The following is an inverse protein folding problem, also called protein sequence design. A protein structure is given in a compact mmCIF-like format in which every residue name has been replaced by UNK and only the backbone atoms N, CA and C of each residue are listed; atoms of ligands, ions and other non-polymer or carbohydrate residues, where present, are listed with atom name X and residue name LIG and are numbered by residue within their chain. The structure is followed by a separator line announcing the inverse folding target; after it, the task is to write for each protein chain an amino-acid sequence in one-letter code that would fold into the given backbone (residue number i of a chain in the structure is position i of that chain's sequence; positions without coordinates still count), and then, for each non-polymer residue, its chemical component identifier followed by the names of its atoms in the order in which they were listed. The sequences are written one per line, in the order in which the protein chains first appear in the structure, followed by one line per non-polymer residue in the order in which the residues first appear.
data_IF_410870752662
#
_entry.id   IF_410870752662
#
_cell.length_a   1.000
_cell.length_b   1.000
_cell.length_c   1.000
_cell.angle_alpha   90.00
_cell.angle_beta   90.00
_cell.angle_gamma   90.00
#
_symmetry.space_group_name_H-M   'P 1'
#
loop_
_entity.id
_entity.type
_entity.pdbx_description
1 polymer ?
#
# COMPACT_ATOMS: atom_id res chain seq x y z
N UNK A 1 -4.76 10.04 -15.13
CA UNK A 1 -5.88 10.38 -14.91
C UNK A 1 -6.19 12.01 -14.97
N UNK A 2 -6.83 12.50 -16.20
CA UNK A 2 -6.75 13.66 -16.57
C UNK A 2 -8.70 14.39 -16.51
N UNK A 3 -8.78 14.92 -15.58
CA UNK A 3 -10.14 15.52 -14.94
C UNK A 3 -10.54 17.08 -15.27
N UNK A 4 -10.68 17.19 -15.89
CA UNK A 4 -11.58 18.82 -16.33
C UNK A 4 -12.75 19.29 -15.41
N UNK A 5 -12.72 20.55 -14.92
CA UNK A 5 -14.16 21.33 -14.30
C UNK A 5 -14.58 22.86 -14.92
N UNK A 6 -15.30 22.65 -15.72
CA UNK A 6 -16.23 23.95 -16.13
C UNK A 6 -17.72 23.80 -15.70
N UNK A 7 -17.60 24.43 -15.40
CA UNK A 7 -19.49 25.05 -15.09
C UNK A 7 -20.09 25.24 -16.28
N UNK A 8 -21.06 24.59 -16.56
CA UNK A 8 -21.81 24.78 -17.96
C UNK A 8 -23.56 24.90 -17.53
N UNK A 9 -23.92 25.64 -17.94
CA UNK A 9 -25.44 26.10 -18.16
C UNK A 9 -26.05 25.08 -18.26
N UNK A 10 -26.66 24.17 -17.26
CA UNK A 10 -27.86 23.09 -17.53
C UNK A 10 -29.31 23.65 -16.61
N UNK A 11 -30.28 22.90 -17.34
CA UNK A 11 -31.72 22.53 -16.70
C UNK A 11 -32.22 21.34 -16.89
N UNK A 12 -32.48 20.84 -15.79
CA UNK A 12 -32.54 19.94 -14.94
C UNK A 12 -34.39 19.80 -15.56
N UNK A 13 -34.94 18.38 -16.43
CA UNK A 13 -36.35 18.68 -16.73
C UNK A 13 -36.79 17.53 -15.70
N UNK A 14 -37.97 18.09 -14.36
CA UNK A 14 -38.14 17.40 -13.36
C UNK A 14 -39.65 16.93 -13.92
N UNK A 15 -39.60 15.19 -14.06
CA UNK A 15 -40.30 14.99 -14.78
C UNK A 15 -41.74 14.95 -13.84
N UNK A 16 -42.13 15.44 -12.47
CA UNK A 16 -43.21 14.87 -11.58
C UNK A 16 -43.68 16.46 -12.02
N UNK A 17 -43.45 17.43 -12.13
CA UNK A 17 -44.37 18.62 -12.80
C UNK A 17 -43.97 19.13 -13.66
N UNK A 18 -43.50 18.18 -14.60
CA UNK A 18 -43.41 18.55 -16.33
C UNK A 18 -42.64 19.97 -16.67
N UNK A 19 -41.26 20.14 -15.90
CA UNK A 19 -40.75 21.72 -16.19
C UNK A 19 -39.67 21.67 -15.87
N UNK A 20 -38.53 22.31 -16.71
CA UNK A 20 -37.03 22.28 -16.91
C UNK A 20 -37.06 23.18 -14.95
N UNK A 21 -36.27 23.02 -13.92
CA UNK A 21 -35.84 23.61 -12.80
C UNK A 21 -35.18 25.31 -13.25
N UNK A 22 -34.97 25.65 -12.64
CA UNK A 22 -34.74 27.44 -12.92
C UNK A 22 -33.06 26.93 -12.79
N UNK A 23 -33.12 27.96 -14.08
CA UNK A 23 -31.52 28.66 -14.58
C UNK A 23 -30.40 28.38 -13.77
N UNK A 24 -29.34 27.54 -13.95
CA UNK A 24 -27.79 28.04 -13.11
C UNK A 24 -27.30 29.19 -14.04
N UNK A 25 -27.42 30.18 -13.93
CA UNK A 25 -26.54 30.92 -14.21
C UNK A 25 -25.19 30.48 -14.05
N UNK A 26 -24.14 30.28 -14.86
CA UNK A 26 -22.87 30.56 -14.75
C UNK A 26 -22.44 31.53 -15.88
N UNK A 27 -22.37 32.51 -14.72
CA UNK A 27 -21.83 33.55 -14.94
C UNK A 27 -20.66 33.54 -16.52
N UNK A 28 -20.30 34.46 -17.48
CA UNK A 28 -19.54 34.49 -18.24
C UNK A 28 -17.93 34.11 -18.26
N UNK A 29 -17.67 34.94 -16.79
CA UNK A 29 -16.55 34.83 -15.89
C UNK A 29 -16.28 34.00 -15.03
N UNK A 30 -17.33 32.43 -15.12
CA UNK A 30 -17.04 31.84 -14.60
C UNK A 30 -16.27 30.55 -14.86
N UNK A 31 -14.78 29.74 -13.91
CA UNK A 31 -13.81 29.71 -14.15
C UNK A 31 -13.47 28.36 -14.91
N UNK A 32 -12.13 28.11 -15.32
CA UNK A 32 -11.79 26.67 -15.66
C UNK A 32 -10.74 26.30 -15.20
N UNK A 33 -10.94 25.11 -14.96
CA UNK A 33 -9.50 24.21 -14.40
C UNK A 33 -8.90 23.18 -14.52
N UNK A 34 -7.82 22.68 -14.83
CA UNK A 34 -7.85 21.32 -15.08
C UNK A 34 -6.78 20.97 -13.96
N UNK A 35 -7.00 19.39 -13.69
CA UNK A 35 -6.52 18.26 -13.03
C UNK A 35 -5.88 17.13 -13.62
N UNK A 36 -4.54 17.35 -13.56
CA UNK A 36 -3.53 15.79 -13.61
C UNK A 36 -3.33 14.96 -12.55
N UNK A 37 -3.93 13.96 -12.84
CA UNK A 37 -2.75 12.79 -11.71
C UNK A 37 -2.19 11.85 -12.47
N UNK A 38 -0.99 11.73 -12.60
CA UNK A 38 -0.15 11.04 -13.13
C UNK A 38 0.81 9.76 -12.02
N UNK A 39 1.02 8.29 -12.17
CA UNK A 39 1.19 8.02 -11.06
C UNK A 39 1.03 6.34 -11.78
N UNK A 40 2.24 5.71 -11.29
CA UNK A 40 2.58 4.05 -11.76
C UNK A 40 2.82 3.14 -9.94
N UNK A 41 2.86 2.47 -10.11
CA UNK A 41 3.14 1.33 -9.06
C UNK A 41 4.51 0.44 -9.92
N UNK A 42 5.18 -0.22 -9.47
CA UNK A 42 5.85 -1.19 -9.93
C UNK A 42 6.53 -1.99 -8.61
N UNK A 43 6.21 -3.78 -8.78
CA UNK A 43 5.96 -4.48 -7.75
C UNK A 43 7.12 -5.43 -8.76
N UNK A 44 7.82 -6.39 -7.68
CA UNK A 44 8.94 -7.24 -8.19
C UNK A 44 8.77 -8.43 -6.75
N UNK A 45 8.88 -9.71 -7.18
CA UNK A 45 7.89 -10.79 -6.04
C UNK A 45 8.99 -12.18 -6.71
N UNK A 46 10.10 -12.62 -6.11
CA UNK A 46 10.97 -13.71 -6.37
C UNK A 46 10.57 -14.74 -5.03
N UNK A 47 10.45 -15.53 -5.06
CA UNK A 47 10.42 -16.76 -4.14
C UNK A 47 11.03 -18.23 -4.36
N UNK A 48 11.90 -18.60 -3.62
CA UNK A 48 12.23 -20.11 -3.59
C UNK A 48 12.31 -21.14 -2.71
N UNK A 49 12.02 -22.04 -3.28
CA UNK A 49 11.29 -22.88 -1.81
C UNK A 49 12.36 -24.29 -2.45
N UNK A 50 12.81 -25.27 -1.28
CA UNK A 50 13.55 -26.51 -1.09
C UNK A 50 13.24 -27.29 -0.25
N UNK A 51 12.70 -28.09 -0.36
CA UNK A 51 12.32 -29.88 0.28
C UNK A 51 13.25 -30.61 0.17
N UNK A 52 14.30 -31.09 1.15
CA UNK A 52 15.09 -32.11 1.20
C UNK A 52 14.65 -33.25 2.44
N UNK A 53 14.90 -34.16 2.14
CA UNK A 53 15.03 -35.27 3.22
C UNK A 53 16.15 -35.71 3.07
N UNK A 54 16.86 -35.13 4.35
CA UNK A 54 18.10 -35.46 4.92
C UNK A 54 19.02 -36.86 5.57
N UNK A 55 17.53 -37.62 5.88
CA UNK A 55 17.49 -38.96 6.52
C UNK A 55 15.90 -39.70 6.82
N UNK A 56 16.05 -40.75 6.99
CA UNK A 56 14.69 -40.89 7.05
C UNK A 56 14.20 -40.69 8.82
N UNK A 57 12.64 -40.08 8.34
CA UNK A 57 12.14 -39.44 8.60
C UNK A 57 12.34 -37.78 9.08
N UNK A 58 13.65 -37.55 8.79
CA UNK A 58 14.00 -36.27 8.68
C UNK A 58 13.65 -35.26 6.88
N UNK A 59 13.24 -34.30 7.46
CA UNK A 59 12.63 -33.30 6.38
C UNK A 59 13.27 -31.86 6.54
N UNK A 60 13.79 -31.11 5.44
CA UNK A 60 13.90 -29.89 5.70
C UNK A 60 13.45 -29.00 4.87
N UNK A 61 12.94 -28.30 4.73
CA UNK A 61 11.91 -27.40 4.11
C UNK A 61 12.60 -25.74 4.57
N UNK A 62 13.30 -25.01 3.41
CA UNK A 62 13.66 -23.59 3.25
C UNK A 62 13.15 -22.93 2.07
N UNK A 63 12.40 -22.03 2.81
CA UNK A 63 12.25 -20.51 1.74
C UNK A 63 12.78 -19.62 1.91
N UNK A 64 13.08 -18.89 0.71
CA UNK A 64 13.34 -16.97 0.45
C UNK A 64 12.61 -16.51 -0.24
N UNK A 65 12.44 -15.17 -0.01
CA UNK A 65 11.37 -14.29 -0.67
C UNK A 65 11.93 -12.99 -0.77
N UNK A 66 11.96 -12.33 -1.82
CA UNK A 66 12.37 -10.95 -2.43
C UNK A 66 11.13 -10.41 -2.42
N UNK A 67 10.53 -9.11 -1.97
CA UNK A 67 9.44 -8.47 -2.51
C UNK A 67 9.63 -6.60 -2.55
N UNK A 68 9.66 -5.96 -3.60
CA UNK A 68 9.50 -4.65 -3.40
C UNK A 68 8.61 -4.42 -4.33
N UNK A 69 8.60 -2.86 -3.76
CA UNK A 69 7.48 -2.24 -4.41
C UNK A 69 8.04 -0.84 -4.47
N UNK A 70 7.41 -0.26 -5.43
CA UNK A 70 7.68 1.27 -5.25
C UNK A 70 6.16 2.29 -6.03
N UNK A 71 6.08 2.91 -5.61
CA UNK A 71 4.64 3.95 -5.81
C UNK A 71 5.45 5.66 -6.28
N UNK A 72 5.15 6.10 -6.93
CA UNK A 72 4.88 7.26 -7.81
C UNK A 72 3.74 7.74 -7.93
N UNK A 73 3.43 8.81 -7.01
CA UNK A 73 1.71 10.08 -7.34
C UNK A 73 2.58 10.92 -7.61
N UNK A 74 1.88 12.14 -8.47
CA UNK A 74 2.00 13.05 -8.49
C UNK A 74 0.75 13.85 -8.83
N UNK A 75 0.11 15.09 -8.67
CA UNK A 75 -0.94 15.72 -9.34
C UNK A 75 -0.46 17.48 -9.42
N UNK A 76 -1.32 17.81 -10.46
CA UNK A 76 -1.38 18.74 -10.73
C UNK A 76 -2.38 19.43 -10.97
N UNK A 77 -2.71 20.98 -10.34
CA UNK A 77 -3.89 22.01 -10.75
C UNK A 77 -3.80 22.89 -11.71
N UNK A 78 -4.44 23.54 -12.31
CA UNK A 78 -4.33 24.66 -12.85
C UNK A 78 -5.57 25.19 -12.92
N UNK A 79 -6.15 26.24 -12.75
CA UNK A 79 -7.13 27.33 -12.78
C UNK A 79 -7.27 28.68 -13.34
N UNK A 80 -8.17 29.22 -13.93
CA UNK A 80 -8.31 30.63 -14.92
C UNK A 80 -9.18 30.60 -14.31
N UNK A 81 -9.75 32.21 -13.79
CA UNK A 81 -10.97 32.60 -13.55
C UNK A 81 -10.94 33.28 -15.11
N UNK A 82 -12.16 34.36 -15.57
CA UNK A 82 -12.52 35.06 -16.62
C UNK A 82 -12.63 34.24 -18.10
N UNK A 83 -13.52 33.11 -18.15
CA UNK A 83 -13.44 32.16 -19.43
C UNK A 83 -13.63 33.34 -20.45
N UNK A 84 -13.27 33.08 -21.57
CA UNK A 84 -13.67 33.86 -22.80
C UNK A 84 -15.48 33.52 -23.20
N UNK A 85 -15.21 32.21 -22.98
CA UNK A 85 -16.70 31.52 -23.73
C UNK A 85 -17.11 30.74 -22.96
N UNK A 86 -18.23 30.32 -22.60
CA UNK A 86 -18.86 28.89 -21.68
C UNK A 86 -18.80 27.56 -22.57
N UNK A 87 -18.31 27.35 -23.70
CA UNK A 87 -18.19 26.74 -24.33
C UNK A 87 -17.07 26.18 -24.49
N UNK A 88 -16.29 26.92 -24.11
CA UNK A 88 -14.66 26.61 -24.17
C UNK A 88 -14.29 25.83 -22.72
N UNK A 89 -13.21 25.04 -22.92
CA UNK A 89 -13.00 23.46 -21.28
C UNK A 89 -12.04 23.89 -21.18
N UNK A 90 -10.39 24.57 -22.17
CA UNK A 90 -9.24 24.26 -22.00
C UNK A 90 -9.15 25.27 -20.94
N UNK A 91 -7.64 25.47 -20.38
CA UNK A 91 -7.37 26.41 -19.57
C UNK A 91 -7.06 27.33 -20.24
N UNK A 92 -6.57 27.93 -21.03
CA UNK A 92 -5.93 29.01 -21.83
C UNK A 92 -6.69 29.67 -22.41
N UNK A 93 -8.12 29.27 -22.34
CA UNK A 93 -9.69 29.66 -23.01
C UNK A 93 -10.46 31.08 -21.53
N UNK A 94 -8.85 31.38 -21.11
CA UNK A 94 -9.49 32.06 -19.70
C UNK A 94 -8.34 33.68 -19.67
N UNK A 95 -8.72 34.75 -19.16
CA UNK A 95 -7.81 35.80 -19.33
C UNK A 95 -6.71 35.33 -18.10
N UNK A 96 -5.41 35.27 -17.44
CA UNK A 96 -4.32 35.23 -17.22
C UNK A 96 -4.81 36.45 -15.88
N UNK A 97 -5.37 37.35 -15.16
CA UNK A 97 -5.46 38.03 -14.10
C UNK A 97 -5.79 37.35 -13.20
N UNK A 98 -6.85 36.27 -12.76
CA UNK A 98 -6.51 35.34 -11.71
C UNK A 98 -6.28 33.87 -11.97
N UNK A 99 -4.79 33.75 -11.74
CA UNK A 99 -4.42 32.32 -12.15
C UNK A 99 -3.81 31.21 -10.79
N UNK A 100 -4.74 30.59 -10.37
CA UNK A 100 -4.31 29.06 -9.22
C UNK A 100 -3.10 27.91 -10.29
N UNK A 101 -2.12 27.80 -9.51
CA UNK A 101 -1.26 26.68 -10.02
C UNK A 101 -0.55 25.85 -8.20
N UNK A 102 -1.28 24.66 -8.58
CA UNK A 102 -0.79 23.60 -7.62
C UNK A 102 -0.26 22.90 -8.26
N UNK A 103 0.87 21.85 -7.15
CA UNK A 103 1.09 20.62 -7.08
C UNK A 103 1.71 19.78 -6.40
N UNK A 104 1.86 18.66 -6.45
CA UNK A 104 2.51 17.35 -5.02
C UNK A 104 3.30 16.52 -5.42
N UNK A 105 4.16 16.01 -5.24
CA UNK A 105 4.62 14.78 -5.99
C UNK A 105 5.21 13.79 -4.79
N UNK A 106 4.29 12.72 -4.47
CA UNK A 106 5.39 11.63 -3.44
C UNK A 106 5.68 10.17 -4.34
N UNK A 107 6.52 9.90 -3.46
CA UNK A 107 7.43 8.47 -4.01
C UNK A 107 7.20 7.62 -2.77
N UNK A 108 7.34 6.32 -2.75
CA UNK A 108 7.79 4.88 -1.57
C UNK A 108 7.87 4.27 -1.92
N UNK A 109 8.91 3.51 -1.45
CA UNK A 109 9.48 2.77 -1.43
C UNK A 109 9.18 1.46 -0.27
N UNK A 110 8.92 -0.09 -0.47
CA UNK A 110 8.94 -0.86 -0.15
C UNK A 110 9.71 -2.30 -0.27
N UNK A 111 10.86 -2.92 0.97
CA UNK A 111 11.42 -3.84 0.67
C UNK A 111 11.51 -4.82 1.60
N UNK A 112 11.39 -6.57 1.23
CA UNK A 112 11.57 -7.01 2.23
C UNK A 112 12.51 -8.61 1.70
N UNK A 113 13.05 -8.90 2.63
CA UNK A 113 13.75 -10.24 2.58
C UNK A 113 13.39 -10.66 3.55
N UNK A 114 12.92 -12.12 3.31
CA UNK A 114 12.29 -13.52 4.11
C UNK A 114 12.75 -14.49 3.91
N UNK A 115 12.96 -15.02 5.18
CA UNK A 115 13.69 -16.04 5.27
C UNK A 115 12.90 -17.36 5.90
N UNK A 116 12.75 -18.50 5.86
CA UNK A 116 11.76 -19.73 6.84
C UNK A 116 12.67 -20.75 6.45
N UNK A 117 12.99 -21.44 7.47
CA UNK A 117 13.37 -22.54 7.42
C UNK A 117 12.43 -23.52 8.45
N UNK A 118 12.62 -24.59 7.88
CA UNK A 118 11.47 -26.04 8.68
C UNK A 118 12.13 -27.27 8.74
N UNK A 119 11.99 -27.92 9.82
CA UNK A 119 12.91 -29.31 10.43
C UNK A 119 11.82 -29.74 10.84
N UNK A 120 11.73 -31.28 10.35
CA UNK A 120 10.83 -32.19 10.91
C UNK A 120 11.20 -33.41 11.06
N UNK A 121 11.08 -34.08 12.37
CA UNK A 121 11.93 -34.83 12.45
C UNK A 121 10.61 -35.90 13.10
N UNK A 122 10.34 -37.12 12.60
CA UNK A 122 9.57 -38.53 12.55
C UNK A 122 7.91 -37.57 12.28
N UNK A 123 7.71 -36.52 11.72
CA UNK A 123 6.43 -36.18 12.34
C UNK A 123 5.93 -35.72 13.22
N UNK A 124 7.03 -35.55 14.39
CA UNK A 124 6.46 -35.24 15.71
C UNK A 124 7.23 -33.87 16.35
N UNK A 125 8.51 -34.00 15.82
CA UNK A 125 9.27 -32.84 16.08
C UNK A 125 9.32 -31.77 15.14
N UNK A 126 9.02 -30.76 15.76
CA UNK A 126 8.77 -29.64 14.85
C UNK A 126 9.87 -28.28 15.29
N UNK A 127 10.68 -27.90 13.98
CA UNK A 127 11.08 -26.80 14.21
C UNK A 127 10.89 -25.96 13.12
N UNK A 128 10.55 -24.48 13.82
CA UNK A 128 10.66 -23.40 12.48
C UNK A 128 11.41 -22.32 12.96
N UNK A 129 12.03 -21.80 11.98
CA UNK A 129 12.83 -20.13 12.41
C UNK A 129 12.18 -19.40 11.17
N UNK A 130 11.80 -18.45 11.29
CA UNK A 130 11.87 -17.41 10.45
C UNK A 130 12.96 -15.99 10.79
N UNK A 131 12.99 -15.37 9.71
CA UNK A 131 13.30 -13.83 10.05
C UNK A 131 12.67 -12.93 8.83
N UNK A 132 12.74 -11.84 8.86
CA UNK A 132 12.38 -11.03 7.84
C UNK A 132 12.70 -9.62 8.44
N UNK A 133 13.40 -9.31 7.13
CA UNK A 133 14.11 -7.77 7.16
C UNK A 133 13.00 -7.08 6.06
N UNK A 134 12.61 -5.78 7.12
CA UNK A 134 11.75 -4.86 5.73
C UNK A 134 12.20 -3.62 5.83
N UNK A 135 12.11 -2.68 4.83
CA UNK A 135 13.12 -1.61 4.12
C UNK A 135 11.64 -0.54 3.90
N UNK A 136 12.01 0.80 4.93
CA UNK A 136 10.73 1.44 4.46
C UNK A 136 11.13 2.39 3.60
N UNK A 137 10.92 3.48 2.53
CA UNK A 137 11.57 4.55 2.44
C UNK A 137 10.73 5.97 3.02
N UNK A 138 9.75 5.19 3.53
CA UNK A 138 9.50 6.78 4.76
C UNK A 138 9.69 6.87 6.20
N UNK A 139 11.10 6.15 6.27
CA UNK A 139 12.14 6.29 7.80
C UNK A 139 12.75 7.51 7.16
N UNK A 140 13.42 7.78 7.80
CA UNK A 140 14.68 8.61 8.22
C UNK A 140 16.10 7.88 7.45
N UNK A 141 17.24 8.44 6.32
CA UNK A 141 18.23 7.88 6.72
C UNK A 141 18.47 7.04 7.91
N UNK A 142 18.99 5.93 7.49
CA UNK A 142 19.85 5.20 8.82
C UNK A 142 18.77 4.01 9.56
N UNK A 143 17.52 4.56 9.09
CA UNK A 143 16.83 3.72 10.32
C UNK A 143 15.64 3.59 9.34
N UNK A 144 15.58 2.84 8.06
CA UNK A 144 14.89 2.35 6.96
C UNK A 144 14.44 0.76 7.13
N UNK A 145 15.56 0.24 7.79
CA UNK A 145 15.17 -1.11 7.87
C UNK A 145 15.36 -1.36 9.28
N UNK A 146 14.02 -2.71 9.42
CA UNK A 146 13.63 -3.29 10.78
C UNK A 146 13.80 -5.23 10.82
N UNK A 147 14.79 -5.45 11.05
CA UNK A 147 14.87 -7.01 11.27
C UNK A 147 13.93 -7.61 12.65
N UNK A 148 13.09 -8.70 11.87
CA UNK A 148 12.08 -9.36 12.89
C UNK A 148 12.36 -10.45 12.88
N UNK A 149 12.74 -11.30 13.43
CA UNK A 149 13.35 -12.72 14.14
C UNK A 149 12.07 -13.62 14.64
N UNK A 150 11.69 -14.93 14.24
CA UNK A 150 10.81 -15.48 15.31
C UNK A 150 11.29 -16.96 15.17
N UNK A 151 11.19 -17.97 16.03
CA UNK A 151 11.36 -19.26 16.23
C UNK A 151 10.28 -19.71 17.04
N UNK A 152 9.94 -21.18 16.36
CA UNK A 152 8.67 -22.01 17.02
C UNK A 152 9.15 -23.29 17.26
N UNK A 153 8.85 -24.08 18.51
CA UNK A 153 8.78 -25.61 18.60
C UNK A 153 7.49 -25.90 18.64
N UNK A 154 7.78 -27.15 18.38
CA UNK A 154 5.97 -28.13 18.43
C UNK A 154 6.64 -29.47 18.14
N UNK A 155 5.51 -30.39 19.01
CA UNK A 155 5.85 -31.53 19.50
C UNK A 155 4.38 -32.20 19.23
N UNK A 156 4.14 -33.50 18.11
CA UNK A 156 3.50 -33.76 18.35
C UNK A 156 3.19 -34.53 19.31
N UNK A 157 2.59 -34.73 20.75
CA UNK A 157 3.04 -35.93 21.69
C UNK A 157 1.51 -37.07 21.63
N UNK A 158 1.38 -36.67 20.86
CA UNK A 158 -0.20 -37.66 20.19
C UNK A 158 0.85 -38.55 19.63
N UNK A 159 1.53 -38.45 19.06
CA UNK A 159 1.85 -39.53 17.95
C UNK A 159 3.19 -40.16 18.92
N UNK A 160 3.49 -40.16 19.85
CA UNK A 160 4.11 -41.06 20.99
C UNK A 160 3.84 -42.35 20.81
N UNK A 161 4.22 -43.24 20.84
CA UNK A 161 3.97 -44.53 21.56
C UNK A 161 3.85 -44.20 22.75
N UNK A 162 4.42 -43.97 24.28
CA UNK A 162 3.71 -44.03 25.51
C UNK A 162 2.72 -42.94 25.39
N UNK A 163 2.52 -41.79 24.77
CA UNK A 163 1.53 -41.11 24.71
C UNK A 163 -0.02 -42.25 24.17
N UNK A 164 0.16 -42.73 23.11
CA UNK A 164 -1.33 -43.48 22.10
C UNK A 164 -1.43 -44.45 23.12
N UNK A 165 -0.51 -45.46 23.43
CA UNK A 165 -0.71 -46.50 24.47
C UNK A 165 -2.07 -46.03 26.07
N UNK A 166 -1.86 -44.90 26.51
CA UNK A 166 -3.05 -44.37 27.37
C UNK A 166 -4.43 -43.18 26.39
N UNK A 167 -4.06 -42.93 25.47
CA UNK A 167 -4.82 -42.12 24.78
C UNK A 167 -5.66 -42.30 23.76
N UNK A 168 -5.07 -43.46 23.26
CA UNK A 168 -6.39 -44.24 21.74
C UNK A 168 -7.72 -44.31 22.32
N UNK A 169 -8.22 -43.84 22.93
CA UNK A 169 -9.53 -44.07 23.25
C UNK A 169 -10.53 -42.64 23.15
N UNK A 170 -9.91 -41.75 23.02
CA UNK A 170 -10.12 -40.64 24.05
C UNK A 170 -9.38 -39.04 23.15
N UNK A 171 -8.19 -39.57 22.93
CA UNK A 171 -7.11 -38.39 22.16
C UNK A 171 -6.57 -38.80 20.67
N UNK A 172 -7.38 -38.40 19.45
CA UNK A 172 -6.69 -38.93 18.36
C UNK A 172 -5.41 -38.08 17.61
N UNK A 173 -5.68 -36.47 18.00
CA UNK A 173 -4.41 -35.16 17.97
C UNK A 173 -4.12 -34.60 18.83
N UNK A 174 -3.12 -34.36 18.81
CA UNK A 174 -2.79 -33.44 19.90
C UNK A 174 -0.89 -33.04 19.83
N UNK A 175 -0.94 -31.79 19.93
CA UNK A 175 0.11 -30.96 19.52
C UNK A 175 0.45 -29.99 20.67
N UNK A 176 1.96 -29.74 21.36
CA UNK A 176 2.15 -28.47 21.65
C UNK A 176 2.61 -27.65 20.91
N UNK A 177 2.72 -26.41 20.81
CA UNK A 177 3.59 -25.72 20.23
C UNK A 177 4.17 -23.98 21.16
N UNK A 178 4.94 -24.12 21.50
CA UNK A 178 5.47 -22.44 21.70
C UNK A 178 6.69 -21.94 20.95
N UNK A 179 6.15 -20.61 20.81
CA UNK A 179 6.52 -19.84 19.67
C UNK A 179 7.23 -18.35 20.58
N UNK A 180 8.24 -17.61 20.35
CA UNK A 180 9.00 -16.21 20.02
C UNK A 180 9.35 -15.30 19.11
N UNK A 181 9.21 -14.60 19.21
CA UNK A 181 9.40 -13.67 18.41
C UNK A 181 9.05 -11.92 18.26
N UNK A 182 9.86 -11.32 17.31
CA UNK A 182 9.44 -9.57 17.19
C UNK A 182 8.61 -9.73 15.96
N UNK A 183 7.98 -8.59 16.10
CA UNK A 183 7.24 -8.14 14.47
C UNK A 183 6.84 -6.27 14.38
N UNK A 184 7.06 -6.02 13.31
CA UNK A 184 7.10 -4.72 12.38
C UNK A 184 6.16 -4.01 12.42
N UNK A 185 5.54 -2.67 12.72
CA UNK A 185 5.15 -1.88 12.44
C UNK A 185 5.40 -0.92 11.43
N UNK A 186 4.60 -0.66 10.21
CA UNK A 186 5.27 0.74 9.45
C UNK A 186 3.97 1.46 9.21
N UNK A 187 3.31 1.44 10.03
CA UNK A 187 1.95 2.79 9.80
C UNK A 187 2.22 3.90 10.40
N UNK A 188 2.85 4.66 9.61
CA UNK A 188 3.48 5.84 10.01
C UNK A 188 3.33 6.76 8.03
N UNK A 189 2.66 7.68 8.19
CA UNK A 189 2.32 9.01 7.38
C UNK A 189 3.49 9.19 6.48
N UNK A 190 3.60 9.10 5.31
CA UNK A 190 4.15 9.81 3.95
C UNK A 190 5.25 11.22 4.76
N UNK A 191 6.25 10.65 4.73
CA UNK A 191 7.39 12.33 5.10
C UNK A 191 7.10 12.89 6.00
N UNK A 192 6.11 12.42 7.20
CA UNK A 192 6.54 12.84 8.21
C UNK A 192 7.59 12.85 9.34
N UNK A 193 8.52 12.18 8.43
CA UNK A 193 9.80 12.51 9.17
C UNK A 193 11.14 13.31 8.38
N UNK A 194 10.94 13.73 7.03
CA UNK A 194 11.64 14.31 6.02
C UNK A 194 11.42 15.53 5.77
N UNK A 195 11.73 16.62 5.89
CA UNK A 195 11.55 18.17 4.96
C UNK A 195 10.75 17.79 3.64
N UNK A 196 10.02 18.34 3.54
CA UNK A 196 8.99 18.66 1.97
C UNK A 196 9.25 20.34 1.93
N UNK A 197 9.93 20.08 0.75
CA UNK A 197 9.92 21.31 0.02
C UNK A 197 7.94 21.53 -0.22
N UNK A 198 7.83 22.88 0.33
CA UNK A 198 6.48 23.40 -0.02
C UNK A 198 7.00 24.84 -0.48
N UNK A 199 6.53 24.81 -1.21
CA UNK A 199 6.78 26.43 -1.98
C UNK A 199 5.01 26.79 -1.66
N UNK A 200 4.92 28.36 -0.60
CA UNK A 200 4.05 29.12 -0.33
C UNK A 200 4.35 30.00 -0.98
N UNK A 201 3.73 30.41 -2.07
CA UNK A 201 3.33 31.78 -2.96
C UNK A 201 3.44 32.84 -1.56
N UNK A 202 4.01 33.15 -1.10
CA UNK A 202 3.86 34.84 -0.49
C UNK A 202 3.34 36.32 -1.62
N UNK A 203 2.29 36.60 -1.28
CA UNK A 203 2.20 37.93 -1.88
C UNK A 203 3.31 38.89 -1.01
N UNK A 204 3.75 39.24 -1.98
CA UNK A 204 4.42 40.87 -1.89
C UNK A 204 3.57 41.45 -2.11
N UNK A 205 3.42 42.65 -1.19
CA UNK A 205 2.29 43.93 -1.54
C UNK A 205 1.86 44.65 -2.44
#
# INVERSE_FOLDING_TARGET
QFRWTANTPNRSYNFQVGQFGSRVYVGEDAGVGNYTNTGYKTQLHGRLNYNLKIAEGHDIAAMVAYNEEYWYNRSQSTSRNNRLHPSLHEVDAALTDVQGTGGNSDTEGLLSYIGRFNYTAFEKYLLEINFRVDGSSRFLPGHQYGFFPSAALGWRFSEESFVKSFTKDWLHLGKLRVSYGTLGNNDVSRYEQKETLSASNYMVG
#
